data_IF_885681225956
#
_entry.id   IF_885681225956
#
_cell.length_a   1.000
_cell.length_b   1.000
_cell.length_c   1.000
_cell.angle_alpha   90.00
_cell.angle_beta   90.00
_cell.angle_gamma   90.00
#
_symmetry.space_group_name_H-M   'P 1'
#
loop_
_entity.id
_entity.type
_entity.pdbx_description
1 polymer ?
#
# COMPACT_ATOMS: atom_id res chain seq x y z
N UNK A 1 10.60 -19.44 26.41
CA UNK A 1 10.62 -19.49 24.70
C UNK A 1 8.99 -18.82 24.35
N UNK A 2 8.77 -18.08 23.68
CA UNK A 2 7.50 -17.41 23.20
C UNK A 2 6.66 -17.91 22.15
N UNK A 3 5.61 -18.42 22.91
CA UNK A 3 4.55 -19.98 22.03
C UNK A 3 4.33 -19.28 20.69
N UNK A 4 4.99 -20.21 19.58
CA UNK A 4 4.69 -19.51 17.93
C UNK A 4 3.01 -20.15 18.18
N UNK A 5 2.50 -19.04 18.56
CA UNK A 5 0.87 -19.45 18.20
C UNK A 5 0.51 -19.81 16.60
N UNK A 6 -0.05 -21.38 16.45
CA UNK A 6 -0.50 -21.85 15.49
C UNK A 6 -1.20 -20.63 14.50
N UNK A 7 -0.34 -20.11 13.32
CA UNK A 7 -0.83 -19.78 12.34
C UNK A 7 -1.20 -20.70 11.35
N UNK A 8 -2.97 -20.37 11.11
CA UNK A 8 -3.80 -21.40 10.32
C UNK A 8 -2.70 -21.80 9.26
N UNK A 9 -2.76 -23.59 8.81
CA UNK A 9 -1.88 -23.92 8.27
C UNK A 9 -1.96 -23.29 6.24
N UNK A 10 -3.02 -22.69 6.32
CA UNK A 10 -3.12 -21.80 4.94
C UNK A 10 -3.99 -20.69 4.49
N UNK A 11 -4.10 -19.95 6.03
CA UNK A 11 -4.26 -18.23 5.98
C UNK A 11 -2.87 -17.62 5.20
N UNK A 12 -3.61 -16.68 4.46
CA UNK A 12 -2.27 -15.66 3.79
C UNK A 12 -1.53 -14.83 5.23
N UNK A 13 -0.77 -14.91 5.11
CA UNK A 13 0.10 -14.26 6.43
C UNK A 13 0.10 -12.62 6.26
N UNK A 14 0.77 -12.28 5.16
CA UNK A 14 0.73 -10.88 4.92
C UNK A 14 0.47 -10.61 3.06
N UNK A 15 -0.63 -9.27 3.36
CA UNK A 15 -0.87 -9.39 2.10
C UNK A 15 0.18 -7.72 1.84
N UNK A 16 0.75 -7.65 0.44
CA UNK A 16 1.10 -6.43 -0.68
C UNK A 16 0.40 -6.43 -1.23
N UNK A 17 0.12 -4.52 -1.49
CA UNK A 17 -0.50 -4.18 -2.35
C UNK A 17 0.22 -3.10 -3.09
N UNK A 18 0.61 -3.17 -4.51
CA UNK A 18 1.36 -1.79 -5.02
C UNK A 18 0.08 -1.67 -5.83
N UNK A 19 -0.35 -0.12 -5.42
CA UNK A 19 -1.85 0.32 -5.84
C UNK A 19 -2.22 1.84 -5.76
N UNK A 20 -2.26 2.27 -7.11
CA UNK A 20 -2.26 3.69 -6.88
C UNK A 20 -0.99 4.35 -6.97
N UNK A 21 -1.02 5.19 -7.95
CA UNK A 21 0.30 6.40 -7.80
C UNK A 21 0.62 7.79 -6.84
N UNK A 22 1.22 8.13 -6.35
CA UNK A 22 1.69 9.10 -5.23
C UNK A 22 1.11 10.44 -5.55
N UNK A 23 0.13 10.53 -7.08
CA UNK A 23 -0.54 11.50 -7.54
C UNK A 23 -1.87 10.94 -7.20
N UNK A 24 -2.20 10.46 -7.69
CA UNK A 24 -3.76 10.11 -7.61
C UNK A 24 -3.96 9.78 -5.84
N UNK A 25 -2.76 9.63 -4.64
CA UNK A 25 -2.88 9.24 -3.36
C UNK A 25 -3.02 11.37 -2.76
N UNK A 26 -2.34 11.84 -3.70
CA UNK A 26 -2.31 12.89 -3.18
C UNK A 26 -4.14 13.86 -3.51
N UNK A 27 -4.61 13.72 -4.86
CA UNK A 27 -5.46 13.62 -4.67
C UNK A 27 -6.72 13.54 -4.05
N UNK A 28 -6.61 12.47 -3.29
CA UNK A 28 -8.01 11.64 -2.33
C UNK A 28 -7.87 12.21 -0.96
N UNK A 29 -9.24 12.60 -0.25
CA UNK A 29 -9.89 12.88 0.65
C UNK A 29 -9.40 12.04 1.46
N UNK A 30 -9.41 12.98 2.81
CA UNK A 30 -9.13 11.53 4.15
C UNK A 30 -10.29 10.22 3.98
N UNK A 31 -11.66 11.31 3.35
CA UNK A 31 -12.62 10.25 3.42
C UNK A 31 -12.60 8.96 2.72
N UNK A 32 -12.30 9.47 1.38
CA UNK A 32 -12.10 8.53 -0.22
C UNK A 32 -10.95 7.31 0.63
N UNK A 33 -9.63 7.95 1.24
CA UNK A 33 -8.57 7.11 2.12
C UNK A 33 -9.23 6.11 3.03
N UNK A 34 -9.60 6.76 3.67
CA UNK A 34 -10.54 5.63 4.89
C UNK A 34 -11.69 4.52 4.53
N UNK A 35 -11.96 5.21 3.55
CA UNK A 35 -13.07 3.78 2.47
C UNK A 35 -12.06 3.07 1.93
N UNK A 36 -10.98 3.18 0.95
CA UNK A 36 -10.16 2.48 0.54
C UNK A 36 -9.27 1.35 1.47
N UNK A 37 -8.40 2.01 2.54
CA UNK A 37 -7.75 1.32 3.77
C UNK A 37 -8.56 0.44 4.34
N UNK A 38 -10.28 0.67 4.51
CA UNK A 38 -11.05 -0.51 5.09
C UNK A 38 -11.62 -1.66 4.14
N UNK A 39 -11.74 -1.23 3.03
CA UNK A 39 -11.61 -2.37 1.70
C UNK A 39 -10.47 -3.41 1.53
N UNK A 40 -9.13 -2.91 1.81
CA UNK A 40 -8.36 -3.27 1.34
C UNK A 40 -8.20 -4.47 2.74
N UNK A 41 -8.31 -3.73 4.39
CA UNK A 41 -8.21 -4.54 5.45
C UNK A 41 -9.58 -5.82 5.30
N UNK A 42 -10.16 -4.98 4.84
CA UNK A 42 -11.56 -6.26 4.79
C UNK A 42 -11.46 -7.68 3.83
N UNK A 43 -10.88 -7.33 2.66
CA UNK A 43 -10.46 -8.02 1.65
C UNK A 43 -9.08 -9.39 2.32
N UNK A 44 -8.25 -8.47 2.62
CA UNK A 44 -7.09 -8.98 3.36
C UNK A 44 -7.44 -10.29 4.73
N UNK A 45 -8.48 -9.83 5.49
CA UNK A 45 -9.05 -10.25 6.89
C UNK A 45 -9.41 -12.08 6.33
N UNK A 46 -10.49 -11.47 4.70
CA UNK A 46 -11.42 -12.84 4.21
C UNK A 46 -10.05 -13.76 4.09
N UNK A 47 -9.12 -13.75 3.94
CA UNK A 47 -7.71 -14.29 2.84
C UNK A 47 -7.25 -14.92 4.44
N UNK A 48 -7.53 -14.26 5.42
CA UNK A 48 -6.95 -15.23 6.74
C UNK A 48 -5.44 -13.85 7.18
N UNK A 49 -5.54 -13.02 6.15
CA UNK A 49 -4.37 -11.98 6.20
C UNK A 49 -4.15 -11.07 7.91
N UNK A 50 -2.96 -11.56 8.43
CA UNK A 50 -3.16 -10.49 9.41
C UNK A 50 -2.33 -9.27 9.53
N UNK A 51 -1.55 -8.96 7.77
CA UNK A 51 -1.17 -7.73 7.79
C UNK A 51 -1.29 -7.39 6.85
N UNK A 52 -1.13 -6.16 6.22
CA UNK A 52 -1.43 -5.23 4.97
C UNK A 52 -0.58 -4.86 4.43
N UNK A 53 0.37 -4.45 3.93
CA UNK A 53 1.27 -3.26 3.18
C UNK A 53 0.88 -2.37 2.37
N UNK A 54 0.51 -1.04 2.35
CA UNK A 54 0.29 -0.36 1.17
C UNK A 54 1.43 0.02 0.40
N UNK A 55 1.58 0.22 -0.84
CA UNK A 55 2.36 1.06 -1.34
C UNK A 55 2.28 1.40 -2.50
N UNK A 56 2.28 2.89 -2.78
CA UNK A 56 2.36 3.28 -4.27
C UNK A 56 3.12 2.70 -5.33
N UNK A 57 2.65 2.60 -6.08
CA UNK A 57 3.18 1.86 -7.53
C UNK A 57 3.31 2.98 -8.22
N UNK A 58 4.92 2.85 -8.46
CA UNK A 58 5.42 4.24 -9.51
C UNK A 58 4.51 4.22 -10.82
N UNK A 59 3.95 5.39 -11.16
CA UNK A 59 2.97 5.92 -12.38
C UNK A 59 3.88 5.46 -13.57
N UNK A 60 3.56 6.05 -14.83
CA UNK A 60 4.47 5.89 -16.36
C UNK A 60 5.81 6.06 -15.62
N UNK A 61 7.14 5.23 -16.20
CA UNK A 61 8.32 6.34 -15.64
C UNK A 61 8.22 7.39 -16.26
N UNK A 62 8.89 8.14 -14.70
CA UNK A 62 9.42 9.76 -15.10
C UNK A 62 10.05 9.47 -16.62
N UNK A 63 10.18 10.71 -17.54
CA UNK A 63 11.12 10.85 -18.44
C UNK A 63 12.57 11.55 -17.70
N UNK A 64 13.08 11.73 -18.42
CA UNK A 64 14.08 12.45 -17.96
C UNK A 64 14.31 13.83 -17.05
N UNK A 65 13.17 14.53 -17.75
CA UNK A 65 13.02 15.94 -17.12
C UNK A 65 12.39 16.02 -15.95
N UNK A 66 11.16 14.30 -16.14
CA UNK A 66 10.23 14.53 -14.73
C UNK A 66 10.91 14.28 -13.66
N UNK A 67 11.90 13.25 -14.09
CA UNK A 67 13.06 12.32 -12.95
C UNK A 67 13.94 13.59 -12.05
N UNK A 68 14.26 14.69 -12.73
CA UNK A 68 14.67 15.84 -12.24
C UNK A 68 13.88 16.47 -11.46
N UNK A 69 12.94 16.89 -11.73
CA UNK A 69 11.60 17.44 -10.62
C UNK A 69 11.29 17.04 -9.70
N UNK A 70 11.05 15.61 -9.62
CA UNK A 70 10.95 15.00 -8.31
C UNK A 70 12.01 14.59 -7.93
N UNK A 71 13.09 14.94 -7.85
CA UNK A 71 14.38 14.80 -7.10
C UNK A 71 14.04 16.03 -6.26
N UNK A 72 13.96 17.41 -6.90
CA UNK A 72 14.22 18.37 -6.27
C UNK A 72 13.35 19.13 -5.01
N UNK A 73 11.68 17.91 -5.62
CA UNK A 73 10.67 18.22 -4.50
C UNK A 73 11.07 17.86 -3.48
N UNK A 74 11.88 16.52 -3.36
CA UNK A 74 12.36 15.72 -2.31
C UNK A 74 13.21 16.62 -1.35
N UNK A 75 14.44 17.17 -2.22
CA UNK A 75 15.48 17.57 -1.53
C UNK A 75 15.02 19.30 -1.05
N UNK A 76 13.93 19.38 -0.92
CA UNK A 76 13.27 21.18 -0.85
C UNK A 76 12.80 20.83 0.58
#
# INVERSE_FOLDING_TARGET
>A
MPNTADFPENGLSHVVVSGGTPSEWLEMTTAEWQGRLKALSDGAAAGGAHWVTLLPHHGEDFDASEKVRFRDLLES
#
